data_IF_652114025387
#
_entry.id   IF_652114025387
#
_cell.length_a   1.000
_cell.length_b   1.000
_cell.length_c   1.000
_cell.angle_alpha   90.00
_cell.angle_beta   90.00
_cell.angle_gamma   90.00
#
_symmetry.space_group_name_H-M   'P 1'
#
loop_
_entity.id
_entity.type
_entity.pdbx_description
1 polymer ?
#
# COMPACT_ATOMS: atom_id res chain seq x y z
N UNK A 1 7.10 43.41 -27.36
CA UNK A 1 6.41 42.54 -28.24
C UNK A 1 4.78 42.85 -28.37
N UNK A 2 4.32 42.52 -30.00
CA UNK A 2 3.15 43.03 -30.35
C UNK A 2 2.00 42.16 -29.20
N UNK A 3 1.09 43.28 -28.70
CA UNK A 3 0.38 42.66 -27.21
C UNK A 3 -0.80 41.41 -27.83
N UNK A 4 -0.52 40.97 -29.18
CA UNK A 4 -1.44 40.08 -29.45
C UNK A 4 -0.58 38.08 -29.73
N UNK A 5 0.58 38.64 -28.96
CA UNK A 5 1.58 37.70 -29.35
C UNK A 5 1.75 37.41 -28.26
N UNK A 6 0.83 36.22 -27.74
CA UNK A 6 0.61 35.05 -26.15
C UNK A 6 2.34 34.11 -26.15
N UNK A 7 3.06 34.79 -24.81
CA UNK A 7 4.07 34.87 -24.68
C UNK A 7 4.07 32.80 -24.15
N UNK A 8 5.17 32.06 -24.92
CA UNK A 8 5.41 30.88 -25.11
C UNK A 8 6.22 30.48 -23.07
N UNK A 9 7.07 31.57 -23.02
CA UNK A 9 8.01 31.46 -21.95
C UNK A 9 6.55 31.50 -20.38
N UNK A 10 5.41 32.06 -20.53
CA UNK A 10 4.67 32.55 -19.49
C UNK A 10 4.63 31.37 -18.83
N UNK A 11 4.76 31.19 -17.08
CA UNK A 11 4.50 30.20 -16.34
C UNK A 11 3.55 29.58 -16.62
N UNK A 12 2.97 28.30 -17.30
CA UNK A 12 1.11 27.76 -17.55
C UNK A 12 0.56 27.78 -16.37
N UNK A 13 0.85 27.85 -14.94
CA UNK A 13 -0.14 27.67 -13.97
C UNK A 13 0.74 28.45 -12.53
N UNK A 14 0.28 29.35 -12.18
CA UNK A 14 0.66 29.23 -10.64
C UNK A 14 0.26 28.29 -9.74
N UNK A 15 0.71 27.42 -9.53
CA UNK A 15 0.12 25.97 -8.22
C UNK A 15 0.00 27.00 -6.92
N UNK A 16 -1.05 27.84 -6.80
CA UNK A 16 -1.41 28.03 -5.50
C UNK A 16 -1.99 27.08 -4.14
N UNK A 17 -0.71 26.30 -3.85
CA UNK A 17 -1.20 25.56 -2.28
C UNK A 17 -2.03 26.31 -0.96
N UNK A 18 -3.14 25.92 -1.20
CA UNK A 18 -3.52 26.64 0.24
C UNK A 18 -4.32 25.75 0.97
N UNK A 19 -3.45 25.88 2.06
CA UNK A 19 -4.44 24.81 3.31
C UNK A 19 -5.89 24.97 3.28
N UNK A 20 -6.97 23.82 3.88
CA UNK A 20 -7.91 24.58 3.89
C UNK A 20 -8.90 23.67 5.11
N UNK A 21 -9.36 24.10 5.62
CA UNK A 21 -10.14 23.56 7.00
C UNK A 21 -11.15 23.14 6.37
N UNK A 22 -11.96 21.48 6.34
CA UNK A 22 -12.57 20.88 5.71
C UNK A 22 -13.78 19.96 7.14
N UNK A 23 -15.07 20.71 7.65
CA UNK A 23 -15.62 20.09 8.31
C UNK A 23 -16.25 18.82 8.21
N UNK A 24 -16.44 18.01 8.78
CA UNK A 24 -16.65 16.45 8.84
C UNK A 24 -17.23 16.14 10.20
N UNK A 25 -18.50 15.35 10.48
CA UNK A 25 -19.32 14.74 11.29
C UNK A 25 -18.12 13.45 11.22
N UNK A 26 -17.24 12.84 10.61
CA UNK A 26 -16.95 11.42 10.96
C UNK A 26 -15.93 11.81 9.45
N UNK A 27 -14.64 11.10 9.80
CA UNK A 27 -13.72 10.76 8.74
C UNK A 27 -13.14 9.25 8.73
N UNK A 28 -13.14 8.72 7.57
CA UNK A 28 -12.75 7.50 7.16
C UNK A 28 -11.39 7.11 6.82
N UNK A 29 -10.62 6.62 7.37
CA UNK A 29 -9.12 6.32 6.92
C UNK A 29 -9.12 4.75 5.83
N UNK A 30 -9.08 4.88 4.56
CA UNK A 30 -9.21 3.79 3.62
C UNK A 30 -7.64 3.50 3.05
N UNK A 31 -6.45 4.09 3.68
CA UNK A 31 -5.53 4.15 3.37
C UNK A 31 -4.64 2.68 3.09
N UNK A 32 -5.58 1.60 3.02
CA UNK A 32 -4.54 0.00 2.84
C UNK A 32 -4.45 -0.53 4.04
N UNK A 33 -3.65 -1.85 4.54
CA UNK A 33 -3.26 -2.37 5.20
C UNK A 33 -2.02 -2.64 5.77
N UNK A 34 -1.80 -3.16 6.81
CA UNK A 34 -0.39 -3.83 7.54
C UNK A 34 -0.47 -5.00 7.26
N UNK A 35 0.38 -6.06 7.33
CA UNK A 35 0.47 -7.29 7.52
C UNK A 35 0.85 -7.63 9.08
N UNK A 36 -0.30 -8.63 9.46
CA UNK A 36 -0.11 -9.18 10.90
C UNK A 36 1.17 -10.47 10.70
N UNK A 37 2.45 -9.99 10.89
CA UNK A 37 3.13 -11.34 10.75
C UNK A 37 4.17 -11.73 12.27
N UNK A 38 3.29 -11.35 13.61
CA UNK A 38 3.97 -11.13 14.28
C UNK A 38 4.21 -12.50 14.69
N UNK A 39 3.15 -13.44 14.93
CA UNK A 39 3.23 -15.08 14.82
C UNK A 39 4.28 -15.69 14.48
N UNK A 40 4.22 -15.18 12.89
CA UNK A 40 5.39 -15.79 12.14
C UNK A 40 6.97 -15.49 12.82
N UNK A 41 6.78 -14.35 12.67
CA UNK A 41 7.84 -14.17 13.49
C UNK A 41 8.96 -14.63 14.60
N UNK A 42 7.71 -14.50 15.79
CA UNK A 42 8.03 -15.60 16.65
C UNK A 42 8.37 -16.79 16.70
N UNK A 43 7.46 -17.77 15.73
CA UNK A 43 7.61 -19.09 15.56
C UNK A 43 8.91 -19.48 14.86
N UNK A 44 9.09 -18.25 13.81
CA UNK A 44 10.83 -18.39 13.41
C UNK A 44 11.46 -18.38 13.91
N UNK A 45 11.66 -17.12 15.32
CA UNK A 45 13.14 -17.13 16.21
C UNK A 45 13.12 -18.18 17.15
N UNK A 46 11.79 -18.56 17.58
CA UNK A 46 11.95 -19.76 18.71
C UNK A 46 12.26 -21.00 17.81
N UNK A 47 12.64 -21.05 16.29
CA UNK A 47 12.75 -22.60 15.59
C UNK A 47 11.88 -23.44 15.93
N UNK A 48 10.30 -23.00 15.93
CA UNK A 48 9.18 -23.87 16.18
C UNK A 48 8.81 -24.87 16.02
N UNK A 49 9.84 -25.21 14.23
CA UNK A 49 9.37 -26.42 13.38
C UNK A 49 10.74 -26.50 12.32
N UNK A 50 11.12 -27.27 11.81
CA UNK A 50 12.06 -27.52 10.98
C UNK A 50 11.48 -26.30 9.70
N UNK A 51 9.98 -26.17 9.16
CA UNK A 51 9.87 -25.76 8.36
C UNK A 51 8.80 -24.61 8.86
N UNK A 52 8.82 -23.10 8.50
CA UNK A 52 7.56 -22.34 8.72
C UNK A 52 7.84 -21.95 7.68
N UNK A 53 6.37 -21.03 7.09
CA UNK A 53 5.92 -20.71 6.08
C UNK A 53 4.62 -19.42 6.71
N UNK A 54 5.53 -18.52 5.91
CA UNK A 54 4.46 -17.31 5.59
C UNK A 54 4.05 -16.89 4.65
N UNK A 55 2.44 -16.84 4.68
CA UNK A 55 1.28 -16.57 3.58
C UNK A 55 0.07 -15.87 3.87
N UNK A 56 -0.64 -15.53 2.56
CA UNK A 56 -1.44 -14.70 2.35
C UNK A 56 -1.30 -13.08 3.11
N UNK A 57 -2.23 -12.71 3.61
CA UNK A 57 -1.89 -11.01 4.00
C UNK A 57 -1.11 -11.11 4.98
N UNK A 58 -1.14 -11.98 5.86
CA UNK A 58 0.15 -12.07 7.31
C UNK A 58 1.46 -12.06 6.41
N UNK A 59 1.94 -12.45 5.21
CA UNK A 59 3.06 -12.02 4.03
C UNK A 59 2.96 -10.87 3.48
N UNK A 60 2.12 -10.64 3.04
CA UNK A 60 1.64 -8.80 2.58
C UNK A 60 -0.39 -8.87 1.82
N UNK A 61 -0.50 -8.29 1.96
CA UNK A 61 -1.94 -7.71 1.78
C UNK A 61 -2.05 -7.43 0.29
N UNK A 62 -3.51 -8.02 0.22
CA UNK A 62 -3.78 -8.56 -1.18
C UNK A 62 -5.10 -8.55 -1.73
N UNK A 63 -5.33 -8.68 -2.91
CA UNK A 63 -6.31 -9.47 -2.80
C UNK A 63 -6.49 -11.35 -2.57
N UNK A 64 -7.70 -11.26 -2.19
CA UNK A 64 -8.27 -12.68 -1.53
C UNK A 64 -7.74 -14.08 -2.90
N UNK A 65 -7.62 -13.42 -4.36
CA UNK A 65 -6.87 -14.36 -5.58
C UNK A 65 -5.46 -14.73 -5.33
N UNK A 66 -4.81 -13.71 -4.42
CA UNK A 66 -3.18 -13.42 -4.43
C UNK A 66 -2.50 -14.48 -3.15
N UNK A 67 -3.63 -14.62 -2.16
CA UNK A 67 -3.52 -15.30 -0.94
C UNK A 67 -3.58 -16.79 -1.23
N UNK A 68 -4.92 -17.20 -2.07
CA UNK A 68 -4.88 -18.53 -2.25
C UNK A 68 -4.04 -18.92 -3.40
N UNK A 69 -3.22 -18.32 -4.28
CA UNK A 69 -2.41 -18.62 -5.34
C UNK A 69 -1.11 -19.03 -4.31
N UNK A 70 -0.92 -17.87 -3.19
CA UNK A 70 0.69 -18.29 -2.38
C UNK A 70 0.57 -19.22 -1.53
N UNK A 71 -0.85 -19.66 -1.07
CA UNK A 71 -0.89 -21.01 -0.51
C UNK A 71 -0.70 -22.13 -1.35
N UNK A 72 -1.47 -21.84 -2.86
CA UNK A 72 -1.64 -23.08 -3.52
C UNK A 72 -0.16 -23.69 -4.04
N UNK A 73 0.52 -22.41 -4.58
CA UNK A 73 2.23 -22.54 -4.60
C UNK A 73 3.11 -23.20 -3.90
N UNK A 74 2.64 -22.78 -2.36
CA UNK A 74 3.66 -24.08 -1.49
C UNK A 74 3.26 -24.99 -1.28
N UNK A 75 2.05 -25.40 -0.95
CA UNK A 75 1.30 -26.95 -1.14
C UNK A 75 1.88 -27.90 -2.05
N UNK A 76 2.36 -27.77 -3.07
CA UNK A 76 2.57 -27.93 -4.51
C UNK A 76 4.18 -28.59 -4.32
N UNK A 77 5.04 -27.61 -3.42
CA UNK A 77 6.05 -28.24 -3.80
C UNK A 77 6.97 -28.96 -1.93
N UNK A 78 6.28 -28.77 -1.32
CA UNK A 78 6.11 -29.52 0.24
C UNK A 78 5.75 -31.02 -0.37
#
# INVERSE_FOLDING_TARGET
MPENVENPFAPKYLVDEKERLIDADLVVFAMGNKPSDELYSQASTDKAAQEIFNIGDSLKGGKVLEATRAANAIARNI
#
